data_IF_216219641554
#
_entry.id   IF_216219641554
#
_cell.length_a   1.000
_cell.length_b   1.000
_cell.length_c   1.000
_cell.angle_alpha   90.00
_cell.angle_beta   90.00
_cell.angle_gamma   90.00
#
_symmetry.space_group_name_H-M   'P 1'
#
loop_
_entity.id
_entity.type
_entity.pdbx_description
1 polymer ?
#
# COMPACT_ATOMS: atom_id res chain seq x y z
N UNK A 1 0.13 -11.95 18.18
CA UNK A 1 -1.05 -12.80 17.48
C UNK A 1 -0.71 -13.73 17.98
N UNK A 2 -0.96 -14.68 18.87
CA UNK A 2 -0.73 -16.09 19.61
C UNK A 2 -2.00 -17.02 18.74
N UNK A 3 -2.65 -16.76 18.28
CA UNK A 3 -4.09 -17.48 17.30
C UNK A 3 -4.35 -16.83 16.19
N UNK A 4 -3.91 -17.73 14.77
CA UNK A 4 -3.84 -16.85 13.51
C UNK A 4 -5.77 -16.58 13.41
N UNK A 5 -6.41 -17.15 13.60
CA UNK A 5 -7.77 -16.86 13.22
C UNK A 5 -8.36 -15.57 14.14
N UNK A 6 -7.96 -15.42 15.07
CA UNK A 6 -7.98 -13.58 15.44
C UNK A 6 -7.66 -12.51 15.00
N UNK A 7 -7.17 -12.57 13.74
CA UNK A 7 -6.42 -11.63 13.05
C UNK A 7 -7.72 -11.16 12.29
N UNK A 8 -8.91 -11.43 11.97
CA UNK A 8 -10.05 -10.73 11.08
C UNK A 8 -10.58 -10.10 12.25
N UNK A 9 -10.91 -10.36 13.49
CA UNK A 9 -11.66 -9.72 14.05
C UNK A 9 -10.95 -8.27 14.74
N UNK A 10 -9.55 -8.49 15.10
CA UNK A 10 -8.68 -7.40 15.27
C UNK A 10 -8.67 -6.20 13.60
N UNK A 11 -8.46 -6.56 12.87
CA UNK A 11 -8.80 -6.02 11.21
C UNK A 11 -9.96 -5.30 11.24
N UNK A 12 -10.95 -6.02 11.74
CA UNK A 12 -12.68 -5.32 11.44
C UNK A 12 -12.57 -4.13 12.51
N UNK A 13 -12.07 -4.37 13.76
CA UNK A 13 -12.07 -3.80 14.92
C UNK A 13 -10.83 -2.82 14.98
N UNK A 14 -10.05 -2.94 14.78
CA UNK A 14 -9.28 -1.72 14.15
C UNK A 14 -9.44 -0.52 13.14
N UNK A 15 -10.40 -1.14 11.93
CA UNK A 15 -10.73 -0.75 10.57
C UNK A 15 -11.79 0.31 10.76
N UNK A 16 -12.64 -0.44 11.80
CA UNK A 16 -14.13 0.54 12.07
C UNK A 16 -13.60 1.58 12.95
N UNK A 17 -12.62 1.12 14.00
CA UNK A 17 -12.38 2.17 15.20
C UNK A 17 -12.02 3.68 14.37
N UNK A 18 -10.60 3.02 13.78
CA UNK A 18 -10.44 4.12 12.56
C UNK A 18 -10.94 5.40 11.96
N UNK A 19 -12.08 4.51 10.77
CA UNK A 19 -12.96 5.31 10.29
C UNK A 19 -14.36 5.90 11.06
N UNK A 20 -14.40 5.58 12.50
CA UNK A 20 -15.22 6.16 13.38
C UNK A 20 -14.78 7.74 14.05
N UNK A 21 -13.41 7.25 14.18
CA UNK A 21 -12.51 8.70 14.36
C UNK A 21 -12.39 9.55 13.30
N UNK A 22 -12.14 9.31 12.30
CA UNK A 22 -11.65 10.15 10.88
C UNK A 22 -13.19 10.61 10.52
N UNK A 23 -14.12 9.86 10.78
CA UNK A 23 -15.51 10.55 10.39
C UNK A 23 -16.22 11.45 11.17
N UNK A 24 -15.98 11.31 12.51
CA UNK A 24 -16.35 12.07 14.00
C UNK A 24 -15.49 13.03 13.31
N UNK A 25 -14.45 13.44 13.42
CA UNK A 25 -13.41 14.35 12.99
C UNK A 25 -13.38 15.19 11.23
N UNK A 26 -13.67 14.67 10.78
CA UNK A 26 -13.87 15.54 9.52
C UNK A 26 -15.47 15.96 9.67
N UNK A 27 -16.17 15.35 10.25
CA UNK A 27 -17.58 16.19 10.44
C UNK A 27 -17.34 17.27 11.31
N UNK A 28 -16.68 17.34 12.17
CA UNK A 28 -16.36 18.29 13.60
C UNK A 28 -16.11 19.25 12.51
N UNK A 29 -14.64 19.12 11.80
CA UNK A 29 -14.37 20.36 11.18
C UNK A 29 -14.82 20.93 9.98
N UNK A 30 -15.79 19.94 9.35
CA UNK A 30 -16.51 20.49 8.02
C UNK A 30 -17.73 21.53 8.87
N UNK A 31 -17.88 21.29 9.89
CA UNK A 31 -19.17 21.66 10.34
C UNK A 31 -19.07 23.29 10.92
N UNK A 32 -17.62 23.67 11.26
CA UNK A 32 -17.01 24.68 11.81
C UNK A 32 -16.26 25.44 10.54
N UNK A 33 -15.76 24.93 9.06
CA UNK A 33 -15.17 25.77 8.45
C UNK A 33 -15.55 25.94 6.81
N UNK A 34 -16.41 24.40 6.99
CA UNK A 34 -17.81 24.75 5.52
C UNK A 34 -16.67 24.30 4.43
N UNK A 35 -16.94 25.41 3.23
CA UNK A 35 -15.47 25.00 2.28
C UNK A 35 -14.15 25.32 2.73
N UNK A 36 -14.27 26.12 3.69
CA UNK A 36 -12.80 27.03 3.61
C UNK A 36 -11.91 25.93 4.28
N UNK A 37 -12.09 24.78 4.38
CA UNK A 37 -11.24 23.93 5.33
C UNK A 37 -10.22 23.38 4.57
N UNK A 38 -9.01 23.75 5.05
CA UNK A 38 -7.59 23.58 4.40
C UNK A 38 -7.27 22.54 4.79
N UNK A 39 -6.31 22.03 4.05
CA UNK A 39 -4.97 20.65 3.97
C UNK A 39 -3.77 21.58 4.22
N UNK A 40 -2.64 21.28 5.10
CA UNK A 40 -3.54 20.24 6.34
C UNK A 40 -4.63 21.54 7.27
N UNK A 41 -5.23 20.78 8.07
CA UNK A 41 -6.23 21.29 8.92
C UNK A 41 -5.57 22.37 9.93
N UNK A 42 -4.61 22.05 10.45
CA UNK A 42 -3.68 22.91 11.45
C UNK A 42 -4.07 24.33 10.54
N UNK A 43 -3.93 24.56 9.76
CA UNK A 43 -3.83 26.06 8.93
C UNK A 43 -4.44 27.01 8.96
N UNK A 44 -5.93 26.29 9.29
CA UNK A 44 -7.29 26.85 9.32
C UNK A 44 -7.51 27.38 10.52
N UNK A 45 -6.55 26.99 11.56
CA UNK A 45 -7.00 27.58 12.87
C UNK A 45 -6.60 28.69 13.21
N UNK A 46 -7.97 29.92 13.57
CA UNK A 46 -7.88 31.24 13.50
C UNK A 46 -6.68 31.47 14.51
N UNK A 47 -7.13 31.04 15.75
CA UNK A 47 -5.87 31.67 16.90
C UNK A 47 -4.51 31.22 16.82
N UNK A 48 -3.75 32.03 16.87
CA UNK A 48 -2.46 31.58 17.08
C UNK A 48 -1.62 30.79 17.41
N UNK A 49 -2.39 30.63 18.77
CA UNK A 49 -1.60 29.90 20.11
C UNK A 49 -2.00 28.65 20.10
N UNK A 50 -3.19 28.24 19.55
CA UNK A 50 -3.76 26.62 19.41
C UNK A 50 -3.02 26.42 17.92
N UNK A 51 -3.10 27.06 17.19
CA UNK A 51 -2.11 26.80 15.76
C UNK A 51 -0.92 26.19 15.91
N UNK A 52 -0.02 27.10 16.85
CA UNK A 52 1.19 26.88 17.22
C UNK A 52 1.27 25.46 18.37
N UNK A 53 0.83 25.39 19.08
CA UNK A 53 1.01 24.17 19.73
C UNK A 53 0.32 22.61 18.96
N UNK A 54 -0.30 22.87 17.65
CA UNK A 54 -0.64 22.13 17.20
C UNK A 54 0.35 22.07 16.15
N UNK A 55 0.93 22.80 15.60
CA UNK A 55 2.13 22.43 14.81
C UNK A 55 3.66 22.17 15.66
N UNK A 56 3.79 22.53 16.86
CA UNK A 56 4.97 21.52 17.04
C UNK A 56 4.47 19.95 17.60
N UNK A 57 3.12 19.62 18.08
CA UNK A 57 2.34 18.70 17.77
C UNK A 57 3.21 17.34 16.86
N UNK A 58 2.60 18.51 15.63
CA UNK A 58 2.67 17.83 14.68
C UNK A 58 4.12 17.23 13.57
N UNK A 59 5.27 18.46 13.80
CA UNK A 59 6.12 18.21 14.06
C UNK A 59 6.88 17.10 14.89
N UNK A 60 6.58 16.79 15.58
CA UNK A 60 6.77 15.71 16.80
C UNK A 60 6.75 14.75 16.39
N UNK A 61 5.59 14.31 15.80
CA UNK A 61 4.59 12.99 15.55
C UNK A 61 5.25 12.83 14.36
N UNK A 62 5.29 13.94 13.05
CA UNK A 62 5.53 13.64 11.84
C UNK A 62 7.17 13.24 11.52
N UNK A 63 8.24 13.74 12.78
CA UNK A 63 9.72 13.25 12.60
C UNK A 63 9.64 11.70 13.22
N UNK A 64 8.99 11.41 14.08
CA UNK A 64 8.55 9.85 14.63
C UNK A 64 8.46 9.16 13.73
N UNK A 65 7.22 9.32 12.86
CA UNK A 65 6.69 8.83 11.69
C UNK A 65 7.81 8.55 10.78
N UNK A 66 8.78 9.90 10.30
CA UNK A 66 9.29 10.00 9.20
C UNK A 66 10.75 9.35 9.65
N UNK A 67 10.85 8.74 10.83
CA UNK A 67 11.76 7.82 11.65
C UNK A 67 11.90 6.82 10.97
N UNK A 68 10.69 6.33 11.71
CA UNK A 68 9.77 4.87 11.70
C UNK A 68 10.23 4.40 10.33
N UNK A 69 9.23 4.84 9.98
CA UNK A 69 9.00 4.68 8.48
C UNK A 69 10.09 4.85 7.21
N UNK A 70 10.67 6.06 7.35
CA UNK A 70 12.27 5.73 6.61
C UNK A 70 13.09 4.39 6.90
N UNK A 71 13.07 4.28 8.14
CA UNK A 71 13.60 3.05 8.86
C UNK A 71 13.61 2.07 8.17
N UNK A 72 12.51 1.69 8.52
CA UNK A 72 11.43 0.21 7.64
C UNK A 72 11.72 0.40 6.61
N UNK A 73 11.12 1.42 5.51
CA UNK A 73 11.20 1.85 4.23
C UNK A 73 12.73 1.32 3.33
N UNK A 74 13.66 1.73 3.79
CA UNK A 74 15.19 1.75 3.31
C UNK A 74 15.71 0.26 3.88
N UNK A 75 15.28 -0.45 4.84
CA UNK A 75 15.19 -1.88 5.17
C UNK A 75 14.64 -2.70 3.81
N UNK A 76 13.58 -2.60 3.33
CA UNK A 76 12.97 -3.22 2.40
C UNK A 76 13.53 -2.88 1.33
N UNK A 77 14.17 -2.02 0.86
CA UNK A 77 14.92 -1.81 -0.46
C UNK A 77 15.68 -2.35 -0.62
N UNK A 78 16.71 -2.26 0.73
CA UNK A 78 18.03 -2.84 0.80
C UNK A 78 17.71 -4.10 0.71
N UNK A 79 17.08 -5.33 0.98
CA UNK A 79 17.00 -6.66 0.72
C UNK A 79 16.49 -6.94 -0.15
N UNK A 80 15.25 -6.11 -0.89
CA UNK A 80 14.85 -6.68 -2.07
C UNK A 80 15.71 -6.23 -3.17
N UNK A 81 16.53 -4.95 -3.75
CA UNK A 81 17.24 -4.73 -4.48
C UNK A 81 18.19 -4.73 -3.92
N UNK A 82 19.15 -4.82 -3.03
CA UNK A 82 20.70 -4.59 -2.93
C UNK A 82 21.03 -6.17 -2.66
N UNK A 83 20.19 -6.70 -1.98
CA UNK A 83 20.96 -7.78 -1.93
C UNK A 83 20.48 -9.00 -2.42
N UNK A 84 19.12 -9.10 -2.96
CA UNK A 84 18.17 -9.99 -4.29
C UNK A 84 18.90 -9.79 -5.50
N UNK A 85 18.85 -8.55 -5.72
CA UNK A 85 19.13 -8.18 -7.56
C UNK A 85 20.65 -7.83 -7.50
N UNK A 86 21.45 -7.59 -6.79
CA UNK A 86 23.01 -6.79 -6.54
C UNK A 86 23.80 -7.71 -6.11
N UNK A 87 23.12 -8.74 -5.64
CA UNK A 87 23.50 -9.78 -4.52
C UNK A 87 24.95 -9.08 -3.34
N UNK A 88 24.26 -8.37 -2.91
CA UNK A 88 25.32 -6.91 -1.70
C UNK A 88 24.99 -8.23 -0.77
N UNK A 89 26.23 -7.92 0.22
CA UNK A 89 26.60 -9.54 1.58
C UNK A 89 25.13 -8.60 2.68
N UNK A 90 25.07 -9.48 3.08
CA UNK A 90 23.91 -9.40 3.96
C UNK A 90 23.59 -8.18 5.21
N UNK A 91 22.37 -7.60 5.78
CA UNK A 91 23.01 -7.07 6.88
C UNK A 91 23.68 -7.13 7.82
N UNK A 92 23.66 -8.71 7.82
CA UNK A 92 24.21 -9.13 9.22
C UNK A 92 25.61 -9.41 9.15
N UNK A 93 26.04 -8.82 8.34
CA UNK A 93 28.09 -8.84 8.09
C UNK A 93 28.25 -7.30 8.68
N UNK A 94 29.31 -6.92 9.10
CA UNK A 94 29.90 -5.83 9.17
C UNK A 94 30.21 -4.98 7.72
N UNK A 95 30.05 -5.29 6.78
CA UNK A 95 30.40 -4.72 5.53
C UNK A 95 28.91 -4.34 5.37
N UNK A 96 27.90 -4.95 5.20
CA UNK A 96 26.47 -4.81 4.99
C UNK A 96 26.02 -3.09 5.98
N UNK A 97 26.52 -3.65 7.59
CA UNK A 97 25.92 -2.30 8.16
C UNK A 97 26.38 -1.01 7.99
N UNK A 98 28.01 -0.74 7.47
CA UNK A 98 28.52 0.14 6.78
C UNK A 98 27.45 0.76 5.61
N UNK A 99 27.51 -0.16 4.66
CA UNK A 99 26.72 0.38 3.60
C UNK A 99 25.40 0.92 3.75
N UNK A 100 24.81 -0.04 4.89
CA UNK A 100 23.63 0.90 5.13
C UNK A 100 23.44 2.27 5.97
N UNK A 101 24.56 2.13 6.75
CA UNK A 101 24.99 3.33 7.36
C UNK A 101 25.24 4.78 6.40
N UNK A 102 25.92 4.20 5.25
CA UNK A 102 25.90 5.28 4.36
C UNK A 102 25.03 5.87 3.86
N UNK A 103 24.59 4.59 3.28
CA UNK A 103 23.23 4.89 1.94
C UNK A 103 21.88 5.58 2.77
N UNK A 104 22.09 5.24 3.81
CA UNK A 104 20.92 6.27 4.56
C UNK A 104 20.81 7.57 4.63
N UNK A 105 21.74 8.35 4.51
CA UNK A 105 21.49 9.71 4.41
C UNK A 105 21.56 10.21 2.92
N UNK A 106 22.01 9.74 2.52
CA UNK A 106 21.74 9.84 0.45
C UNK A 106 20.40 9.51 0.19
N UNK A 107 19.40 8.58 1.05
CA UNK A 107 17.98 8.09 0.84
C UNK A 107 17.06 9.72 1.39
N UNK A 108 17.99 9.67 2.33
CA UNK A 108 17.30 11.08 3.01
C UNK A 108 17.25 12.26 2.05
N UNK A 109 18.56 12.82 1.59
CA UNK A 109 19.05 13.60 0.86
C UNK A 109 17.87 13.38 -0.49
N UNK A 110 17.77 12.67 -1.08
CA UNK A 110 16.67 12.27 -1.90
C UNK A 110 15.70 12.86 -1.81
N UNK A 111 14.92 12.40 -0.64
CA UNK A 111 13.40 12.59 -0.20
C UNK A 111 13.55 13.95 0.34
N UNK A 112 14.72 14.50 0.53
CA UNK A 112 14.70 15.67 0.59
C UNK A 112 14.62 17.02 -0.72
N UNK A 113 15.33 16.54 -1.83
CA UNK A 113 15.29 16.94 -2.81
C UNK A 113 13.74 16.65 -3.59
N UNK A 114 13.35 15.21 -3.50
CA UNK A 114 11.26 15.86 -3.52
C UNK A 114 10.83 16.72 -3.00
N UNK A 115 11.27 16.51 -1.61
CA UNK A 115 9.94 17.25 -1.08
C UNK A 115 10.45 19.10 -0.96
N UNK A 116 11.31 19.13 -1.37
CA UNK A 116 11.95 20.75 -2.00
C UNK A 116 11.39 21.30 -3.12
N UNK A 117 11.14 20.35 -4.44
CA UNK A 117 10.87 19.99 -5.44
C UNK A 117 9.27 20.64 -5.58
N UNK A 118 8.38 20.20 -4.61
CA UNK A 118 6.40 19.99 -4.57
C UNK A 118 6.21 21.39 -4.03
N UNK A 119 5.10 21.89 -4.64
CA UNK A 119 4.88 22.65 -4.07
C UNK A 119 3.94 22.83 -2.68
N UNK A 120 3.02 22.22 -3.28
CA UNK A 120 2.08 21.63 -2.05
C UNK A 120 1.84 20.31 -2.04
N UNK A 121 1.97 19.78 -0.85
CA UNK A 121 1.69 18.62 0.23
C UNK A 121 0.53 17.93 -0.69
N UNK A 122 -0.86 18.41 -0.62
CA UNK A 122 -1.62 17.72 -1.42
C UNK A 122 -2.01 16.88 -2.59
N UNK A 123 -1.29 17.87 -3.81
CA UNK A 123 -1.39 16.52 -4.80
C UNK A 123 -0.06 15.99 -4.64
N UNK A 124 1.34 15.95 -4.07
CA UNK A 124 1.56 14.80 -3.91
C UNK A 124 1.05 13.40 -2.87
N UNK A 125 0.54 13.71 -1.95
CA UNK A 125 0.18 13.36 -0.99
C UNK A 125 -0.96 11.90 -1.64
N UNK A 126 -2.06 13.21 -3.22
CA UNK A 126 -2.74 12.36 -3.53
C UNK A 126 -2.43 11.55 -4.81
N UNK A 127 -2.00 12.00 -5.36
CA UNK A 127 -0.64 10.89 -5.97
C UNK A 127 -0.50 9.90 -6.16
N UNK A 128 0.10 9.72 -4.65
CA UNK A 128 1.20 8.24 -3.84
C UNK A 128 0.09 7.53 -3.65
N UNK A 129 -0.63 8.26 -2.90
CA UNK A 129 -2.22 7.33 -2.31
C UNK A 129 -3.39 6.88 -3.56
N UNK A 130 -3.22 7.43 -4.82
CA UNK A 130 -3.65 7.21 -6.28
C UNK A 130 -2.88 5.82 -6.60
N UNK A 131 -1.76 6.07 -6.82
CA UNK A 131 -1.00 4.87 -7.24
C UNK A 131 -0.56 4.03 -6.17
N UNK A 132 -0.26 3.60 -4.81
CA UNK A 132 -0.28 2.66 -4.42
C UNK A 132 -0.95 2.37 -3.33
N UNK A 133 -1.63 3.08 -2.74
CA UNK A 133 -3.04 2.60 -1.85
C UNK A 133 -4.32 1.94 -2.77
N UNK A 134 -4.57 3.12 -3.47
CA UNK A 134 -5.35 1.66 -4.53
C UNK A 134 -5.08 0.90 -5.35
N UNK A 135 -4.31 0.72 -5.68
CA UNK A 135 -3.15 -0.48 -6.20
C UNK A 135 -3.23 -1.74 -5.56
N UNK A 136 -2.23 -1.46 -3.77
CA UNK A 136 -2.11 -2.28 -3.30
C UNK A 136 -3.70 -2.81 -2.85
N UNK A 137 -4.44 -2.29 -2.24
CA UNK A 137 -5.66 -2.85 -1.54
C UNK A 137 -6.68 -3.17 -2.32
N UNK A 138 -6.82 -2.70 -3.42
CA UNK A 138 -7.76 -3.28 -4.71
C UNK A 138 -7.54 -4.08 -5.75
N UNK A 139 -6.85 -3.56 -6.50
CA UNK A 139 -5.91 -4.20 -7.93
C UNK A 139 -5.21 -5.44 -7.26
N UNK A 140 -3.97 -5.61 -6.69
CA UNK A 140 -2.91 -6.73 -6.05
C UNK A 140 -4.16 -7.65 -6.08
N UNK A 141 -4.64 -7.46 -4.64
CA UNK A 141 -5.32 -8.68 -4.13
C UNK A 141 -6.31 -8.87 -5.19
N UNK A 142 -7.38 -8.38 -5.89
CA UNK A 142 -8.32 -8.87 -6.84
C UNK A 142 -7.35 -9.87 -7.46
N UNK A 143 -6.51 -9.33 -8.47
CA UNK A 143 -5.32 -10.05 -9.59
C UNK A 143 -5.12 -11.51 -9.22
N UNK A 144 -4.46 -10.90 -7.69
CA UNK A 144 -4.21 -12.57 -7.22
C UNK A 144 -5.28 -13.49 -6.31
N UNK A 145 -6.64 -13.13 -6.37
CA UNK A 145 -7.29 -14.06 -6.03
C UNK A 145 -7.76 -14.70 -7.28
N UNK A 146 -8.24 -13.71 -8.27
CA UNK A 146 -8.23 -14.59 -9.68
C UNK A 146 -7.55 -15.35 -10.19
N UNK A 147 -6.30 -15.20 -10.15
CA UNK A 147 -4.97 -16.24 -10.39
C UNK A 147 -5.17 -16.92 -9.55
N UNK A 148 -5.40 -17.54 -7.98
CA UNK A 148 -5.92 -18.38 -7.23
C UNK A 148 -6.75 -19.26 -7.49
N UNK A 149 -8.13 -18.26 -7.36
CA UNK A 149 -9.44 -19.20 -7.96
C UNK A 149 -9.83 -20.12 -8.95
N UNK A 150 -8.71 -19.20 -10.11
CA UNK A 150 -9.22 -19.84 -11.60
C UNK A 150 -7.81 -21.32 -11.43
N UNK A 151 -6.97 -20.98 -10.81
CA UNK A 151 -5.78 -21.99 -10.79
C UNK A 151 -6.31 -23.76 -9.55
N UNK A 152 -7.52 -23.19 -9.02
CA UNK A 152 -7.79 -24.03 -7.60
C UNK A 152 -9.26 -24.66 -8.48
N UNK A 153 -10.02 -23.87 -9.47
CA UNK A 153 -11.02 -24.48 -10.04
C UNK A 153 -10.67 -25.45 -11.17
N UNK A 154 -9.63 -24.67 -12.34
CA UNK A 154 -8.52 -25.78 -13.26
C UNK A 154 -8.21 -26.72 -12.41
N UNK A 155 -7.85 -27.23 -11.51
CA UNK A 155 -7.83 -28.42 -10.41
C UNK A 155 -8.30 -29.72 -10.85
N UNK A 156 -7.98 -30.67 -11.60
CA UNK A 156 -8.61 -31.77 -12.05
C UNK A 156 -8.38 -33.07 -10.98
N UNK A 157 -9.30 -34.12 -10.52
CA UNK A 157 -9.26 -35.09 -9.41
C UNK A 157 -7.78 -36.07 -10.14
N UNK A 158 -7.65 -36.34 -11.00
CA UNK A 158 -6.00 -36.64 -11.54
C UNK A 158 -4.92 -35.84 -11.18
N UNK A 159 -5.05 -34.00 -10.86
CA UNK A 159 -3.57 -33.38 -10.23
C UNK A 159 -3.30 -34.08 -9.10
N UNK A 160 -2.68 -34.60 -8.80
CA UNK A 160 -1.56 -35.15 -7.65
C UNK A 160 -0.67 -34.45 -7.16
N UNK A 161 -0.41 -33.46 -5.86
CA UNK A 161 0.92 -33.41 -4.99
C UNK A 161 1.77 -34.98 -4.67
N UNK A 162 3.10 -35.27 -5.16
CA UNK A 162 3.62 -36.45 -5.21
C UNK A 162 4.76 -35.80 -3.90
N UNK A 163 4.56 -35.94 -2.56
CA UNK A 163 5.23 -36.13 -1.53
C UNK A 163 6.99 -36.50 -1.56
N UNK A 164 7.13 -37.35 -2.30
CA UNK A 164 8.24 -37.70 -2.59
C UNK A 164 9.04 -37.59 -3.52
N UNK A 165 8.40 -36.86 -5.13
CA UNK A 165 9.12 -36.08 -6.14
C UNK A 165 9.27 -34.77 -5.80
N UNK A 166 8.23 -34.08 -4.68
CA UNK A 166 8.25 -33.03 -4.57
C UNK A 166 7.41 -32.39 -5.89
N UNK A 167 7.26 -33.00 -6.76
CA UNK A 167 6.65 -32.50 -8.36
C UNK A 167 4.80 -33.03 -8.20
N UNK A 168 4.26 -31.49 -8.89
CA UNK A 168 3.32 -31.89 -9.27
C UNK A 168 2.60 -32.01 -10.95
N UNK A 169 2.36 -32.88 -10.70
CA UNK A 169 1.54 -34.04 -11.76
C UNK A 169 0.30 -32.74 -12.39
N UNK A 170 0.99 -32.01 -13.59
CA UNK A 170 -0.17 -31.02 -14.14
C UNK A 170 -0.81 -32.12 -15.62
N UNK A 171 -2.05 -32.06 -15.70
CA UNK A 171 -2.66 -32.50 -16.95
C UNK A 171 -2.63 -31.78 -18.15
N UNK A 172 -2.74 -30.34 -17.97
CA UNK A 172 -2.73 -29.39 -18.92
C UNK A 172 -1.97 -28.27 -18.07
N UNK A 173 -1.22 -27.72 -19.26
CA UNK A 173 -0.39 -26.39 -18.88
C UNK A 173 -0.73 -25.72 -19.77
N UNK A 174 -0.78 -23.58 -20.10
CA UNK A 174 -0.96 -22.93 -20.54
C UNK A 174 -2.86 -22.50 -20.61
N UNK A 175 -3.32 -21.93 -21.49
CA UNK A 175 -4.06 -20.96 -21.61
C UNK A 175 -5.85 -21.98 -21.60
N UNK A 176 -5.66 -22.89 -22.19
CA UNK A 176 -6.21 -24.10 -21.83
C UNK A 176 -6.81 -24.27 -20.46
N UNK A 177 -6.31 -24.24 -19.81
CA UNK A 177 -5.94 -24.64 -18.63
C UNK A 177 -7.29 -22.88 -17.61
N UNK A 178 -6.70 -22.22 -18.34
CA UNK A 178 -7.24 -20.67 -17.62
C UNK A 178 -8.66 -20.82 -18.18
N UNK A 179 -8.94 -21.50 -19.39
CA UNK A 179 -10.14 -21.02 -20.10
C UNK A 179 -11.30 -22.15 -19.33
N UNK A 180 -10.48 -22.92 -18.90
CA UNK A 180 -11.34 -24.39 -18.00
C UNK A 180 -11.60 -24.14 -17.10
N UNK A 181 -10.68 -23.39 -15.87
CA UNK A 181 -11.26 -22.83 -14.56
C UNK A 181 -11.78 -21.30 -14.70
N UNK A 182 -12.08 -20.92 -15.43
CA UNK A 182 -12.75 -19.56 -15.91
C UNK A 182 -14.24 -19.98 -16.00
N UNK A 183 -14.64 -21.37 -17.08
CA UNK A 183 -15.85 -21.74 -17.01
C UNK A 183 -16.89 -22.61 -15.99
N UNK A 184 -15.86 -22.43 -14.72
CA UNK A 184 -16.86 -23.40 -13.28
C UNK A 184 -17.51 -22.19 -12.60
N UNK A 185 -16.85 -21.05 -12.72
CA UNK A 185 -17.88 -20.53 -12.19
C UNK A 185 -17.36 -19.08 -12.33
N UNK A 186 -18.43 -18.74 -14.10
CA UNK A 186 -17.86 -17.59 -14.92
C UNK A 186 -18.27 -16.01 -13.86
N UNK A 187 -19.80 -16.30 -13.07
CA UNK A 187 -20.08 -15.25 -12.32
C UNK A 187 -18.85 -14.80 -11.61
N UNK A 188 -18.59 -15.55 -10.49
CA UNK A 188 -17.47 -15.21 -9.88
C UNK A 188 -16.04 -14.35 -10.65
N UNK A 189 -15.82 -15.37 -10.84
CA UNK A 189 -14.48 -14.57 -11.94
C UNK A 189 -14.52 -13.48 -12.27
N UNK A 190 -15.95 -13.48 -13.46
CA UNK A 190 -16.02 -12.24 -14.15
C UNK A 190 -16.44 -11.22 -12.93
N UNK A 191 -16.88 -10.88 -11.96
CA UNK A 191 -17.42 -10.05 -10.82
C UNK A 191 -15.74 -9.80 -10.46
N UNK A 192 -14.87 -10.43 -9.86
CA UNK A 192 -13.59 -10.20 -9.47
C UNK A 192 -12.46 -9.19 -10.48
N UNK A 193 -13.23 -10.18 -11.64
CA UNK A 193 -11.85 -8.97 -12.92
C UNK A 193 -12.75 -7.54 -13.56
N UNK A 194 -13.96 -7.44 -13.00
CA UNK A 194 -14.78 -6.05 -13.39
C UNK A 194 -14.31 -5.34 -12.10
N UNK A 195 -14.00 -6.12 -10.78
CA UNK A 195 -13.60 -5.16 -10.12
C UNK A 195 -11.94 -4.68 -9.85
N UNK A 196 -11.47 -5.34 -10.91
CA UNK A 196 -9.79 -5.21 -10.49
C UNK A 196 -9.68 -4.01 -11.90
N UNK A 197 -10.32 -4.26 -13.31
CA UNK A 197 -10.76 -3.18 -13.88
C UNK A 197 -11.08 -1.93 -13.28
N UNK A 198 -12.04 -2.20 -12.95
CA UNK A 198 -12.69 -0.56 -11.91
C UNK A 198 -11.74 0.31 -10.94
N UNK A 199 -10.90 -0.89 -10.33
CA UNK A 199 -9.99 -0.24 -9.30
C UNK A 199 -8.98 0.45 -10.22
N UNK A 200 -8.54 -0.28 -11.17
CA UNK A 200 -7.26 0.44 -12.41
C UNK A 200 -7.93 1.37 -12.74
N UNK A 201 -9.01 1.58 -12.95
CA UNK A 201 -9.64 3.15 -14.37
C UNK A 201 -10.00 3.63 -13.14
N UNK A 202 -10.21 3.70 -11.60
CA UNK A 202 -10.62 4.48 -10.46
C UNK A 202 -8.78 4.97 -10.07
N UNK A 203 -7.90 4.28 -10.26
CA UNK A 203 -5.77 4.60 -10.11
C UNK A 203 -5.66 5.50 -10.99
N UNK A 204 -6.14 5.13 -12.29
CA UNK A 204 -5.65 6.37 -13.41
C UNK A 204 -6.47 7.77 -13.37
N UNK A 205 -7.85 7.91 -13.02
CA UNK A 205 -8.57 8.75 -12.50
C UNK A 205 -8.21 9.81 -11.57
N UNK A 206 -7.23 9.23 -10.12
CA UNK A 206 -6.83 9.65 -8.77
C UNK A 206 -5.55 10.03 -9.48
N UNK A 207 -5.01 9.56 -10.22
CA UNK A 207 -3.36 9.94 -10.72
C UNK A 207 -4.09 11.03 -11.38
N UNK A 208 -4.40 10.99 -12.49
CA UNK A 208 -5.12 12.49 -12.93
C UNK A 208 -5.40 13.83 -12.42
N UNK A 209 -6.83 13.20 -11.63
CA UNK A 209 -6.90 14.59 -10.33
C UNK A 209 -5.78 14.88 -9.43
N UNK A 210 -4.66 14.15 -9.33
CA UNK A 210 -3.61 14.99 -8.43
C UNK A 210 -2.83 15.42 -9.12
N UNK A 211 -2.72 15.12 -10.54
CA UNK A 211 -1.55 16.28 -11.59
C UNK A 211 -2.18 17.49 -11.60
N UNK A 212 -1.53 18.93 -11.46
CA UNK A 212 -1.66 19.88 -11.61
C UNK A 212 -2.18 20.31 -12.79
N UNK A 213 -3.67 20.42 -12.72
CA UNK A 213 -3.63 20.93 -14.52
C UNK A 213 -3.76 23.04 -14.84
N UNK A 214 -2.80 22.62 -15.30
CA UNK A 214 -2.36 24.55 -15.93
C UNK A 214 -3.39 24.60 -16.82
#
# INVERSE_FOLDING_TARGET
MRQPMDFWKALLCGSTFICCIYMFFGMFVYSFQGQFSFNPVMQGLSPNNFQTAANIMNIVTGLIAAALYGNIGFKVIYIEVLQEIFNFSPLTKRNGKIAWGVMMPLYWALAFFIAAAVPQFTYVSGLISAFFVLSFTYTLPALMAVGFWVKKDAMTAEERFDPRTRKYNYVDTGLARWTRGFTKRPIFHTFNLIYMLGSLVTTGLGVYSSVPQY
#
